data_IF_224306715793
#
_entry.id   IF_224306715793
#
_cell.length_a   1.000
_cell.length_b   1.000
_cell.length_c   1.000
_cell.angle_alpha   90.00
_cell.angle_beta   90.00
_cell.angle_gamma   90.00
#
_symmetry.space_group_name_H-M   'P 1'
#
loop_
_entity.id
_entity.type
_entity.pdbx_description
1 polymer ?
#
# COMPACT_ATOMS: atom_id res chain seq x y z
N UNK A 1 9.65 18.91 -11.47
CA UNK A 1 9.66 17.27 -10.89
C UNK A 1 9.50 16.44 -11.70
N UNK A 2 10.86 15.84 -12.04
CA UNK A 2 11.31 14.33 -13.05
C UNK A 2 11.11 13.44 -12.36
N UNK A 3 10.45 12.12 -12.97
CA UNK A 3 10.60 11.26 -12.28
C UNK A 3 9.58 10.03 -12.01
N UNK A 4 8.27 10.67 -12.11
CA UNK A 4 7.39 9.63 -11.41
C UNK A 4 6.81 8.56 -12.13
N UNK A 5 7.39 8.41 -13.58
CA UNK A 5 6.90 7.59 -14.48
C UNK A 5 7.41 6.46 -14.92
N UNK A 6 8.35 6.04 -13.94
CA UNK A 6 8.88 4.68 -14.41
C UNK A 6 8.65 3.42 -13.00
N UNK A 7 7.66 3.85 -11.81
CA UNK A 7 7.71 2.87 -10.98
C UNK A 7 6.38 2.61 -10.91
N UNK A 8 5.93 1.53 -11.97
CA UNK A 8 4.42 0.50 -11.72
C UNK A 8 4.79 -0.26 -10.68
N UNK A 9 5.57 -0.47 -10.05
CA UNK A 9 5.01 -1.40 -8.99
C UNK A 9 4.78 -0.67 -7.29
N UNK A 10 4.40 -1.30 -6.57
CA UNK A 10 4.42 -0.79 -4.94
C UNK A 10 5.82 -1.42 -4.06
N UNK A 11 6.59 -0.39 -3.57
CA UNK A 11 7.45 -0.62 -2.94
C UNK A 11 6.92 -0.27 -1.21
N UNK A 12 7.95 -0.83 -0.23
CA UNK A 12 7.49 -0.55 1.25
C UNK A 12 7.66 0.82 1.94
N UNK A 13 9.03 1.78 0.71
CA UNK A 13 9.20 3.38 0.93
C UNK A 13 8.14 3.55 0.43
N UNK A 14 6.97 3.18 -0.63
CA UNK A 14 5.74 4.29 -1.07
C UNK A 14 4.75 4.88 0.25
N UNK A 15 4.19 5.97 0.63
CA UNK A 15 3.12 6.35 1.11
C UNK A 15 2.42 5.97 0.76
N UNK A 16 1.23 5.67 1.72
CA UNK A 16 -0.10 4.76 1.70
C UNK A 16 -0.77 5.49 0.87
N UNK A 17 -1.29 6.79 1.14
CA UNK A 17 -1.94 7.98 0.21
C UNK A 17 -1.53 7.88 -1.51
N UNK A 18 -0.13 7.50 -1.36
CA UNK A 18 0.10 7.73 -3.00
C UNK A 18 -0.59 6.69 -3.69
N UNK A 19 -0.06 5.35 -3.31
CA UNK A 19 -0.40 3.98 -3.48
C UNK A 19 -2.16 3.55 -4.06
N UNK A 20 -2.77 4.99 -2.95
CA UNK A 20 -4.28 4.85 -3.13
C UNK A 20 -4.73 6.03 -3.60
N UNK A 21 -3.79 7.38 -4.35
CA UNK A 21 -4.03 8.05 -5.18
C UNK A 21 -3.54 7.36 -6.49
N UNK A 22 -2.88 6.19 -6.70
CA UNK A 22 -2.26 5.78 -8.02
C UNK A 22 -3.41 4.55 -8.41
N UNK A 23 -3.43 3.94 -7.55
CA UNK A 23 -4.35 2.56 -7.52
C UNK A 23 -5.78 2.59 -6.38
N UNK A 24 -7.06 2.99 -6.73
CA UNK A 24 -7.82 3.33 -5.44
C UNK A 24 -8.32 1.95 -5.31
N UNK A 25 -8.45 0.65 -6.45
CA UNK A 25 -8.41 -0.24 -5.99
C UNK A 25 -7.81 -1.13 -4.95
N UNK A 26 -7.13 -0.84 -4.61
CA UNK A 26 -5.89 -1.32 -3.75
C UNK A 26 -6.32 -1.42 -2.14
N UNK A 27 -7.14 -0.32 -2.16
CA UNK A 27 -8.07 -0.29 -0.82
C UNK A 27 -8.74 -1.44 -0.34
N UNK A 28 -9.28 -1.97 -1.05
CA UNK A 28 -9.88 -3.07 -1.08
C UNK A 28 -8.48 -4.48 -0.47
N UNK A 29 -7.84 -4.90 -1.16
CA UNK A 29 -6.71 -5.30 -0.50
C UNK A 29 -6.41 -4.70 0.84
N UNK A 30 -5.84 -3.60 0.75
CA UNK A 30 -5.69 -3.42 2.24
C UNK A 30 -6.23 -4.01 3.12
N UNK A 31 -7.84 -3.73 3.25
CA UNK A 31 -8.93 -4.07 4.13
C UNK A 31 -8.54 -5.42 4.61
N UNK A 32 -8.64 -5.99 3.39
CA UNK A 32 -8.19 -8.06 3.16
C UNK A 32 -7.39 -8.37 4.17
N UNK A 33 -6.16 -7.52 3.69
CA UNK A 33 -5.19 -8.25 4.50
C UNK A 33 -4.92 -8.19 6.09
N UNK A 34 -5.86 -6.46 6.78
CA UNK A 34 -5.86 -6.62 8.00
C UNK A 34 -6.95 -5.43 8.34
N UNK A 35 -7.61 -6.11 9.31
CA UNK A 35 -9.03 -5.37 9.69
C UNK A 35 -8.67 -3.93 10.13
N UNK A 36 -7.17 -3.33 10.89
CA UNK A 36 -6.59 -2.36 10.89
C UNK A 36 -6.74 -1.38 9.60
N UNK A 37 -6.53 -1.91 8.52
CA UNK A 37 -6.87 -0.84 7.40
C UNK A 37 -8.58 -0.23 7.07
N UNK A 38 -9.14 -0.92 7.15
CA UNK A 38 -10.93 -0.34 8.12
C UNK A 38 -10.93 1.04 7.90
N UNK A 39 -10.32 1.86 8.87
CA UNK A 39 -10.38 2.84 9.15
C UNK A 39 -9.88 3.90 7.68
N UNK A 40 -8.92 3.16 7.24
CA UNK A 40 -8.99 4.02 5.83
C UNK A 40 -10.09 3.94 5.00
N UNK A 41 -11.16 2.84 4.94
CA UNK A 41 -12.62 3.35 4.36
C UNK A 41 -13.36 4.59 4.55
N UNK A 42 -13.00 5.40 5.78
CA UNK A 42 -13.77 6.59 6.35
C UNK A 42 -12.76 7.83 5.44
N UNK A 43 -13.60 8.49 5.26
CA UNK A 43 -13.16 9.98 4.15
C UNK A 43 -12.55 10.67 5.08
N UNK A 44 -13.03 10.84 6.40
CA UNK A 44 -12.13 11.31 7.44
C UNK A 44 -11.15 11.22 7.96
N UNK A 45 -11.01 9.58 7.88
CA UNK A 45 -10.12 9.45 8.57
C UNK A 45 -8.61 9.21 7.62
N UNK A 46 -9.12 9.69 6.35
CA UNK A 46 -8.33 8.92 5.35
C UNK A 46 -7.09 10.43 5.12
N UNK A 47 -8.00 11.95 5.86
CA UNK A 47 -6.68 12.38 5.62
C UNK A 47 -5.96 12.96 6.54
N UNK A 48 -5.53 11.92 7.56
CA UNK A 48 -4.77 12.17 8.61
C UNK A 48 -3.61 11.05 8.77
N UNK A 49 -4.35 9.92 8.26
CA UNK A 49 -2.79 8.83 8.82
C UNK A 49 -2.29 8.03 8.10
N UNK A 50 -3.21 7.85 6.65
CA UNK A 50 -2.29 7.27 5.25
C UNK A 50 -1.16 8.09 4.70
N UNK A 51 -1.53 9.39 4.65
CA UNK A 51 -0.71 10.51 4.02
C UNK A 51 0.31 10.77 4.62
N UNK A 52 0.77 9.78 5.85
CA UNK A 52 2.12 10.17 6.77
C UNK A 52 2.50 8.64 7.11
N UNK A 53 2.16 7.89 6.66
CA UNK A 53 2.94 6.40 6.83
C UNK A 53 3.16 5.56 5.72
N UNK A 54 4.24 5.00 5.23
CA UNK A 54 4.92 4.12 4.35
C UNK A 54 3.79 2.77 4.74
N UNK A 55 4.00 2.41 3.24
CA UNK A 55 3.39 0.69 3.10
C UNK A 55 4.00 -0.30 4.35
N UNK A 56 5.57 -0.02 4.60
CA UNK A 56 5.89 -0.93 5.67
C UNK A 56 5.59 -0.80 6.93
N UNK A 57 5.30 0.70 7.38
CA UNK A 57 4.95 1.47 8.32
C UNK A 57 3.43 1.04 8.28
N UNK A 58 2.57 0.89 7.76
CA UNK A 58 1.30 0.73 7.64
C UNK A 58 0.89 -1.02 7.99
N UNK A 59 2.07 -1.94 7.36
CA UNK A 59 2.11 -2.91 6.96
C UNK A 59 2.15 -3.49 8.77
N UNK A 60 3.52 -2.80 9.12
CA UNK A 60 3.96 -3.40 10.81
C UNK A 60 2.52 -2.98 11.67
N UNK A 61 1.71 -1.66 11.69
CA UNK A 61 0.23 -1.37 12.30
C UNK A 61 -0.28 -2.21 11.97
N UNK A 62 -0.66 -2.86 10.96
CA UNK A 62 -1.52 -4.06 10.38
C UNK A 62 -1.54 -5.33 11.01
N UNK A 63 -0.70 -5.37 11.49
CA UNK A 63 0.71 -6.83 11.98
C UNK A 63 1.05 -7.91 10.97
N UNK A 64 1.19 -6.80 9.78
CA UNK A 64 1.67 -7.83 8.81
C UNK A 64 3.23 -7.50 8.75
N UNK A 65 3.67 -8.35 8.22
CA UNK A 65 5.16 -8.31 7.65
C UNK A 65 5.39 -6.78 6.20
N UNK A 66 6.37 -6.17 6.41
CA UNK A 66 6.06 -5.01 5.38
C UNK A 66 6.41 -5.86 4.02
N UNK A 67 7.21 -7.14 3.55
CA UNK A 67 7.40 -7.84 2.03
C UNK A 67 5.76 -8.66 2.00
N UNK A 68 5.44 -8.57 2.94
CA UNK A 68 4.05 -9.78 2.77
C UNK A 68 2.63 -8.80 2.17
N UNK A 69 2.90 -7.57 2.52
CA UNK A 69 2.17 -6.46 2.14
C UNK A 69 1.93 -6.28 0.65
N UNK A 70 3.52 -5.71 0.82
CA UNK A 70 3.87 -5.21 -0.36
C UNK A 70 3.55 -6.27 -1.84
N UNK A 71 4.00 -7.95 -1.53
CA UNK A 71 3.62 -8.54 -2.37
C UNK A 71 2.04 -8.76 -3.06
N UNK A 72 1.27 -8.87 -1.64
CA UNK A 72 -0.37 -8.67 -2.06
C UNK A 72 -0.54 -7.47 -2.47
N UNK A 73 -0.01 -6.13 -2.77
CA UNK A 73 -0.24 -5.12 -3.63
C UNK A 73 0.09 -5.46 -4.76
N UNK A 74 1.36 -6.27 -4.91
CA UNK A 74 1.60 -5.92 -6.61
C UNK A 74 1.03 -7.50 -7.02
N UNK A 75 0.90 -8.13 -6.24
CA UNK A 75 -0.19 -9.33 -7.06
C UNK A 75 -1.30 -8.86 -7.42
N UNK A 76 -2.03 -7.78 -6.77
CA UNK A 76 -3.47 -7.37 -7.42
C UNK A 76 -3.45 -6.33 -8.61
N UNK A 77 -2.07 -5.52 -8.55
CA UNK A 77 -1.83 -5.48 -9.63
C UNK A 77 -0.94 -6.16 -10.96
N UNK A 78 -1.17 -7.39 -10.87
CA UNK A 78 -0.80 -8.21 -11.61
C UNK A 78 0.67 -7.95 -11.92
N UNK A 79 1.43 -7.59 -11.13
CA UNK A 79 2.85 -7.11 -11.40
C UNK A 79 4.10 -8.24 -10.73
N UNK A 80 3.11 -9.39 -10.44
CA UNK A 80 3.96 -10.39 -9.71
C UNK A 80 5.21 -10.85 -10.84
N UNK A 81 6.52 -10.68 -10.65
CA UNK A 81 7.84 -10.67 -10.96
C UNK A 81 9.21 -10.69 -10.44
N UNK A 82 9.69 -11.29 -9.36
CA UNK A 82 10.48 -11.52 -9.44
C UNK A 82 10.51 -11.75 -8.09
N UNK A 83 11.29 -12.93 -7.56
CA UNK A 83 12.00 -13.54 -6.06
C UNK A 83 13.12 -12.77 -6.12
N UNK A 84 12.83 -11.90 -5.06
CA UNK A 84 14.30 -11.82 -4.40
C UNK A 84 14.77 -12.70 -3.62
N UNK A 85 15.32 -13.60 -3.99
CA UNK A 85 16.21 -14.51 -3.98
C UNK A 85 17.62 -14.22 -3.67
#
# INVERSE_FOLDING_TARGET
MAGADREEVVHPGMKVAEVLARWPHLLEVLVEASPAFQKLKNPLLRRTMPALVTVAQAARIGGLEPEELVARLNRALGKEGAPQG
#
